data_IF_821717672128
#
_entry.id   IF_821717672128
#
_cell.length_a   1.000
_cell.length_b   1.000
_cell.length_c   1.000
_cell.angle_alpha   90.00
_cell.angle_beta   90.00
_cell.angle_gamma   90.00
#
_symmetry.space_group_name_H-M   'P 1'
#
loop_
_entity.id
_entity.type
_entity.pdbx_description
1 polymer ?
#
# COMPACT_ATOMS: atom_id res chain seq x y z
N UNK A 1 9.75 -48.75 21.39
CA UNK A 1 10.52 -47.33 20.65
C UNK A 1 9.14 -47.22 19.57
N UNK A 2 8.43 -47.79 19.52
CA UNK A 2 7.45 -47.30 18.68
C UNK A 2 6.38 -46.13 18.89
N UNK A 3 5.87 -46.10 20.45
CA UNK A 3 5.21 -44.80 20.78
C UNK A 3 6.04 -43.51 21.08
N UNK A 4 7.03 -43.67 21.03
CA UNK A 4 8.08 -42.33 20.75
C UNK A 4 8.25 -42.17 19.96
N UNK A 5 8.04 -42.96 18.97
CA UNK A 5 8.21 -42.49 17.31
C UNK A 5 6.44 -41.66 16.89
N UNK A 6 5.60 -42.42 17.33
CA UNK A 6 4.81 -41.82 17.28
C UNK A 6 4.15 -40.27 18.06
N UNK A 7 4.77 -40.09 19.23
CA UNK A 7 5.09 -39.06 20.20
C UNK A 7 5.24 -38.04 18.98
N UNK A 8 6.92 -38.34 18.33
CA UNK A 8 7.62 -37.43 17.49
C UNK A 8 6.67 -36.80 15.98
N UNK A 9 6.11 -37.98 15.60
CA UNK A 9 5.00 -38.01 14.72
C UNK A 9 4.17 -36.70 14.71
N UNK A 10 2.80 -37.07 16.09
CA UNK A 10 2.45 -36.39 16.55
C UNK A 10 2.41 -34.93 16.63
N UNK A 11 3.23 -34.73 17.01
CA UNK A 11 3.82 -32.99 17.77
C UNK A 11 4.80 -32.09 16.13
N UNK A 12 5.27 -33.32 15.37
CA UNK A 12 5.70 -32.48 13.84
C UNK A 12 3.86 -32.21 13.17
N UNK A 13 3.18 -32.87 13.11
CA UNK A 13 1.94 -33.23 12.72
C UNK A 13 1.20 -31.90 13.25
N UNK A 14 1.08 -31.09 14.69
CA UNK A 14 0.25 -29.67 15.27
C UNK A 14 1.50 -29.01 14.44
N UNK A 15 2.69 -28.74 14.64
CA UNK A 15 3.67 -27.58 14.40
C UNK A 15 3.49 -27.28 13.10
N UNK A 16 2.89 -28.19 11.72
CA UNK A 16 2.88 -27.30 10.53
C UNK A 16 1.76 -26.69 10.41
N UNK A 17 1.06 -25.34 11.02
CA UNK A 17 -0.34 -24.71 10.83
C UNK A 17 0.31 -23.65 10.10
N UNK A 18 0.05 -23.60 8.92
CA UNK A 18 0.09 -22.51 7.83
C UNK A 18 -0.71 -21.68 8.62
N UNK A 19 -0.01 -20.52 8.96
CA UNK A 19 -0.28 -19.29 9.04
C UNK A 19 -1.33 -18.93 8.11
N UNK A 20 -2.71 -18.16 7.93
CA UNK A 20 -3.34 -17.80 6.80
C UNK A 20 -3.52 -16.16 6.74
N UNK A 21 -2.48 -15.66 6.52
CA UNK A 21 -2.32 -13.92 6.36
C UNK A 21 -3.47 -13.31 5.37
N UNK A 22 -3.87 -12.66 6.32
CA UNK A 22 -4.97 -12.20 5.57
C UNK A 22 -4.74 -11.24 5.06
N UNK A 23 -4.61 -10.74 3.68
CA UNK A 23 -3.52 -9.66 3.01
C UNK A 23 -4.86 -9.07 3.24
N UNK A 24 -4.68 -7.70 4.09
CA UNK A 24 -5.76 -6.72 3.71
C UNK A 24 -5.49 -6.02 2.91
N UNK A 25 -6.73 -5.86 1.59
CA UNK A 25 -6.16 -4.87 0.12
C UNK A 25 -5.76 -3.24 0.97
N UNK A 26 -4.90 -3.00 0.06
CA UNK A 26 -4.15 -1.72 0.42
C UNK A 26 -5.23 -1.21 -0.22
N UNK A 27 -5.83 0.59 0.16
CA UNK A 27 -6.65 1.34 -0.24
C UNK A 27 -6.40 2.10 -1.28
N UNK A 28 -7.29 2.16 -2.50
CA UNK A 28 -6.90 2.49 -3.51
C UNK A 28 -5.74 3.68 -3.82
N UNK A 29 -5.16 3.88 -4.64
CA UNK A 29 -4.19 5.06 -4.73
C UNK A 29 -5.28 6.48 -4.87
N UNK A 30 -4.90 7.68 -4.99
CA UNK A 30 -5.71 8.36 -5.27
C UNK A 30 -5.83 9.23 -6.76
N UNK A 31 -6.05 9.94 -7.35
CA UNK A 31 -6.42 9.66 -8.43
C UNK A 31 -5.49 10.51 -9.50
N UNK A 32 -4.96 10.19 -10.73
CA UNK A 32 -3.92 11.25 -10.94
C UNK A 32 -4.44 12.65 -11.11
N UNK A 33 -3.46 13.65 -11.07
CA UNK A 33 -3.72 14.79 -11.49
C UNK A 33 -3.38 15.33 -12.76
N UNK A 34 -3.99 15.56 -13.95
CA UNK A 34 -3.79 15.62 -15.00
C UNK A 34 -3.92 17.26 -15.27
N UNK A 35 -3.33 17.82 -16.35
CA UNK A 35 -3.50 19.18 -16.52
C UNK A 35 -3.27 19.05 -18.37
N UNK A 36 -4.40 19.52 -18.85
CA UNK A 36 -5.06 18.93 -20.29
C UNK A 36 -4.25 20.29 -20.56
N UNK A 37 -4.33 20.29 -22.17
CA UNK A 37 -4.11 20.99 -23.18
C UNK A 37 -4.94 22.41 -23.22
N UNK A 38 -4.39 23.27 -23.34
CA UNK A 38 -4.96 24.58 -23.63
C UNK A 38 -5.75 25.73 -21.56
N UNK A 39 -5.56 24.94 -20.49
CA UNK A 39 -5.72 25.04 -18.98
C UNK A 39 -4.54 25.91 -18.71
N UNK A 40 -3.57 25.99 -19.40
CA UNK A 40 -2.25 27.16 -19.04
C UNK A 40 -2.48 27.71 -20.01
N UNK A 41 -2.97 29.19 -20.16
CA UNK A 41 -2.80 29.99 -20.68
C UNK A 41 -2.24 31.60 -20.05
N UNK A 42 -2.35 31.36 -19.08
CA UNK A 42 -1.49 32.81 -18.26
C UNK A 42 -0.44 32.47 -17.36
N UNK A 43 0.41 32.89 -16.31
CA UNK A 43 1.22 32.63 -15.47
C UNK A 43 0.68 32.37 -14.12
N UNK A 44 -0.73 33.01 -13.89
CA UNK A 44 -1.36 33.18 -12.91
C UNK A 44 -2.08 31.67 -13.10
N UNK A 45 -2.53 31.06 -14.20
CA UNK A 45 -2.65 29.85 -14.16
C UNK A 45 -1.97 28.54 -14.24
N UNK A 46 -0.62 29.08 -14.83
CA UNK A 46 0.86 28.10 -14.24
C UNK A 46 0.65 28.35 -13.00
N UNK A 47 1.35 29.27 -12.08
CA UNK A 47 0.86 28.66 -10.59
C UNK A 47 -0.11 28.36 -10.18
N UNK A 48 -1.47 28.76 -10.06
CA UNK A 48 -2.59 28.11 -9.86
C UNK A 48 -2.45 25.84 -9.57
N UNK A 49 -2.22 25.86 -10.99
CA UNK A 49 -1.95 24.55 -11.34
C UNK A 49 -1.09 23.88 -10.36
N UNK A 50 0.30 24.67 -10.88
CA UNK A 50 1.70 23.95 -9.62
C UNK A 50 1.00 24.07 -8.14
N UNK A 51 0.62 24.92 -7.83
CA UNK A 51 -0.18 24.93 -6.34
C UNK A 51 -1.41 23.50 -6.17
N UNK A 52 -2.13 23.35 -7.00
CA UNK A 52 -2.87 22.15 -7.08
C UNK A 52 -2.07 20.53 -7.37
N UNK A 53 -1.17 20.78 -8.11
CA UNK A 53 -0.32 19.53 -8.40
C UNK A 53 0.82 19.06 -7.11
N UNK A 54 1.13 20.13 -6.59
CA UNK A 54 1.86 20.00 -4.95
C UNK A 54 1.05 19.48 -3.96
N UNK A 55 -0.55 20.21 -4.02
CA UNK A 55 -1.31 18.96 -3.16
C UNK A 55 -1.68 17.91 -3.00
N UNK A 56 -1.76 17.28 -4.74
CA UNK A 56 -2.02 16.07 -5.35
C UNK A 56 -1.04 15.22 -5.00
N UNK A 57 0.42 15.41 -4.78
CA UNK A 57 1.82 15.25 -4.59
C UNK A 57 1.90 14.61 -3.25
N UNK A 58 1.11 15.57 -2.30
CA UNK A 58 1.37 15.48 -0.83
C UNK A 58 0.06 14.75 -0.57
N UNK A 59 -0.91 14.46 -1.08
CA UNK A 59 -1.43 12.89 -1.02
C UNK A 59 -0.90 11.73 -1.20
N UNK A 60 -0.91 11.87 -2.01
CA UNK A 60 0.12 10.43 -3.02
C UNK A 60 1.35 9.97 -1.84
N UNK A 61 1.80 11.18 -1.49
CA UNK A 61 2.83 10.26 -0.46
C UNK A 61 2.37 9.94 0.89
N UNK A 62 0.94 11.10 1.72
CA UNK A 62 0.60 9.96 2.16
C UNK A 62 -0.19 8.96 2.00
N UNK A 63 -0.62 8.73 1.12
CA UNK A 63 -1.32 7.30 1.00
C UNK A 63 -0.16 6.07 0.74
N UNK A 64 1.05 6.59 0.30
CA UNK A 64 2.11 5.39 -0.22
C UNK A 64 2.47 5.22 1.59
N UNK A 65 2.86 6.15 2.31
CA UNK A 65 3.77 6.19 3.78
C UNK A 65 2.71 5.39 5.05
N UNK A 66 1.18 5.47 4.58
CA UNK A 66 0.15 4.44 5.15
C UNK A 66 0.29 3.21 4.46
N UNK A 67 0.52 2.64 3.07
CA UNK A 67 0.07 1.52 2.47
C UNK A 67 1.50 0.66 3.01
N UNK A 68 2.75 1.51 3.27
CA UNK A 68 4.13 1.05 3.46
C UNK A 68 4.70 0.78 4.93
N UNK A 69 3.52 1.63 5.60
CA UNK A 69 3.60 1.36 7.36
C UNK A 69 5.10 2.56 7.57
N UNK A 70 5.20 3.53 6.80
CA UNK A 70 7.02 4.38 6.88
C UNK A 70 6.75 5.84 7.35
N UNK A 71 6.76 5.73 7.96
CA UNK A 71 6.82 7.09 9.05
C UNK A 71 7.95 8.18 9.01
#
# INVERSE_FOLDING_TARGET
MDKILFLFLLIFSVSCTTVKYVTVPLSPPPEPYIVSEGQIKTQKDLFKEYQKTLIKLNEWEAWYSIQTNTN
#
